data_IF_118193798403
#
_entry.id   IF_118193798403
#
_cell.length_a   1.000
_cell.length_b   1.000
_cell.length_c   1.000
_cell.angle_alpha   90.00
_cell.angle_beta   90.00
_cell.angle_gamma   90.00
#
_symmetry.space_group_name_H-M   'P 1'
#
loop_
_entity.id
_entity.type
_entity.pdbx_description
1 polymer ?
#
# COMPACT_ATOMS: atom_id res chain seq x y z
N UNK A 1 15.71 -17.67 -38.16
CA UNK A 1 16.00 -17.05 -37.35
C UNK A 1 16.97 -17.86 -36.05
N UNK A 2 17.71 -17.08 -35.40
CA UNK A 2 18.44 -17.46 -34.76
C UNK A 2 18.14 -18.11 -33.18
N UNK A 3 18.27 -19.54 -33.19
CA UNK A 3 17.75 -19.94 -31.96
C UNK A 3 18.24 -19.25 -30.77
N UNK A 4 19.65 -18.90 -30.71
CA UNK A 4 20.11 -17.70 -29.34
C UNK A 4 19.01 -16.60 -29.23
N UNK A 5 18.66 -16.18 -30.40
CA UNK A 5 17.83 -14.68 -30.47
C UNK A 5 16.42 -15.33 -30.06
N UNK A 6 16.03 -16.50 -30.56
CA UNK A 6 14.38 -17.05 -29.77
C UNK A 6 14.80 -17.07 -28.54
N UNK A 7 15.26 -17.83 -27.71
CA UNK A 7 15.55 -18.02 -26.54
C UNK A 7 15.86 -16.38 -25.97
N UNK A 8 16.54 -15.73 -26.00
CA UNK A 8 16.27 -14.04 -25.61
C UNK A 8 15.09 -13.54 -25.07
N UNK A 9 14.53 -13.51 -26.51
CA UNK A 9 13.54 -12.65 -26.86
C UNK A 9 12.10 -13.52 -25.70
N UNK A 10 12.22 -14.81 -25.54
CA UNK A 10 11.04 -15.52 -24.82
C UNK A 10 11.50 -15.32 -23.04
N UNK A 11 12.82 -14.95 -22.80
CA UNK A 11 12.92 -14.99 -21.91
C UNK A 11 13.13 -13.15 -21.48
N UNK A 12 13.19 -12.16 -22.01
CA UNK A 12 12.25 -11.26 -21.81
C UNK A 12 11.40 -10.65 -21.69
N UNK A 13 10.15 -11.26 -22.44
CA UNK A 13 8.88 -11.17 -22.62
C UNK A 13 8.23 -11.95 -21.44
N UNK A 14 8.92 -12.92 -20.44
CA UNK A 14 8.56 -13.72 -19.39
C UNK A 14 9.00 -12.15 -18.32
N UNK A 15 10.03 -11.86 -18.01
CA UNK A 15 10.62 -11.19 -17.32
C UNK A 15 9.89 -9.73 -17.10
N UNK A 16 9.03 -9.24 -18.14
CA UNK A 16 8.22 -7.90 -18.74
C UNK A 16 7.23 -8.31 -17.88
N UNK A 17 6.56 -9.37 -17.97
CA UNK A 17 5.40 -9.93 -17.57
C UNK A 17 4.98 -10.36 -15.89
N UNK A 18 6.16 -10.72 -15.53
CA UNK A 18 6.46 -11.02 -14.24
C UNK A 18 6.37 -9.57 -13.50
N UNK A 19 7.03 -8.56 -14.00
CA UNK A 19 7.23 -7.44 -12.97
C UNK A 19 5.56 -6.16 -13.61
N UNK A 20 5.09 -6.95 -14.47
CA UNK A 20 3.97 -5.91 -14.75
C UNK A 20 2.67 -6.82 -13.67
N UNK A 21 2.69 -7.45 -13.34
CA UNK A 21 2.01 -8.17 -12.24
C UNK A 21 2.23 -8.32 -11.28
N UNK A 22 3.47 -8.27 -10.55
CA UNK A 22 4.02 -7.74 -9.11
C UNK A 22 3.59 -5.96 -9.37
N UNK A 23 3.74 -5.23 -10.57
CA UNK A 23 3.18 -3.98 -9.98
C UNK A 23 1.39 -4.02 -10.01
N UNK A 24 0.78 -4.67 -10.56
CA UNK A 24 -0.38 -4.27 -10.39
C UNK A 24 -1.15 -5.36 -8.63
N UNK A 25 -0.24 -6.17 -8.37
CA UNK A 25 -0.51 -6.72 -7.58
C UNK A 25 -0.42 -5.74 -6.10
N UNK A 26 0.98 -5.02 -6.47
CA UNK A 26 1.20 -3.70 -5.35
C UNK A 26 -0.12 -2.47 -5.28
N UNK A 27 -0.47 -2.24 -6.67
CA UNK A 27 -1.35 -1.62 -6.36
C UNK A 27 -2.63 -2.12 -5.39
N UNK A 28 -3.22 -3.06 -6.15
CA UNK A 28 -4.41 -3.81 -5.25
C UNK A 28 -4.01 -3.59 -4.06
N UNK A 29 -3.15 -3.99 -3.10
CA UNK A 29 -3.08 -4.15 -1.82
C UNK A 29 -2.75 -2.76 -1.24
N UNK A 30 -2.21 -2.28 -2.08
CA UNK A 30 -2.08 -0.72 -1.49
C UNK A 30 -3.15 0.44 -1.30
N UNK A 31 -4.44 -0.16 -2.17
CA UNK A 31 -5.45 0.18 -2.32
C UNK A 31 -6.72 0.05 -1.08
N UNK A 32 -6.46 -1.41 -0.80
CA UNK A 32 -7.30 -1.58 0.67
C UNK A 32 -6.26 -1.46 1.50
N UNK A 33 -5.24 -1.47 1.56
CA UNK A 33 -4.29 -1.19 3.03
C UNK A 33 -4.92 1.07 3.36
N UNK A 34 -4.77 1.37 2.26
CA UNK A 34 -5.33 2.75 1.73
C UNK A 34 -7.26 3.05 2.50
N UNK A 35 -7.88 2.14 2.16
CA UNK A 35 -9.22 2.03 2.83
C UNK A 35 -9.60 1.80 4.06
N UNK A 36 -8.68 0.87 4.79
CA UNK A 36 -8.15 0.40 6.14
C UNK A 36 -7.94 1.82 6.95
N UNK A 37 -7.21 2.51 6.62
CA UNK A 37 -6.61 4.19 6.72
C UNK A 37 -7.92 4.84 6.95
N UNK A 38 -8.40 4.94 5.63
CA UNK A 38 -9.66 5.44 5.73
C UNK A 38 -10.88 5.83 6.72
N UNK A 39 -11.22 3.92 6.81
CA UNK A 39 -12.03 3.99 7.80
C UNK A 39 -11.67 4.42 8.93
N UNK A 40 -11.18 4.32 9.79
CA UNK A 40 -10.03 5.40 10.86
C UNK A 40 -9.95 7.00 10.77
N UNK A 41 -9.22 7.37 9.61
CA UNK A 41 -9.26 8.24 9.46
C UNK A 41 -10.78 9.19 9.33
N UNK A 42 -11.57 8.56 8.94
CA UNK A 42 -12.80 9.04 8.18
C UNK A 42 -12.47 9.74 6.77
N UNK A 43 -11.19 10.29 6.55
CA UNK A 43 -11.29 11.13 5.81
C UNK A 43 -10.30 10.44 4.06
N UNK A 44 -11.49 10.18 3.19
CA UNK A 44 -10.82 9.81 1.71
C UNK A 44 -10.03 10.49 0.76
N UNK A 45 -9.83 11.45 0.95
CA UNK A 45 -9.70 12.24 0.01
C UNK A 45 -8.35 12.17 -1.08
N UNK A 46 -6.95 12.04 -0.30
CA UNK A 46 -5.45 12.15 -0.69
C UNK A 46 -5.11 10.62 -0.06
N UNK A 47 -3.84 10.30 -0.93
CA UNK A 47 -3.13 9.51 -1.23
C UNK A 47 -2.97 9.11 0.11
N UNK A 48 -2.96 7.83 0.57
CA UNK A 48 -2.35 7.14 2.17
C UNK A 48 -1.58 7.55 2.30
N UNK A 49 -0.94 6.76 1.66
CA UNK A 49 1.10 6.89 1.45
C UNK A 49 1.54 8.04 1.49
N UNK A 50 0.84 9.80 1.48
CA UNK A 50 1.33 11.02 1.53
C UNK A 50 0.42 12.07 2.60
N UNK A 51 -0.80 10.97 3.24
CA UNK A 51 -1.52 11.72 3.98
C UNK A 51 -0.65 12.24 5.32
N UNK A 52 -0.69 13.98 5.50
CA UNK A 52 -0.81 14.43 6.39
C UNK A 52 -1.52 15.57 6.80
N UNK A 53 -2.05 15.51 7.92
CA UNK A 53 -3.29 16.35 8.01
C UNK A 53 -4.10 16.44 9.38
N UNK A 54 -3.82 17.63 10.11
CA UNK A 54 -4.09 17.96 11.28
C UNK A 54 -3.32 17.13 12.24
N UNK A 55 -2.09 16.95 11.83
CA UNK A 55 -0.83 16.08 12.63
C UNK A 55 -0.96 14.60 12.63
N UNK A 56 -2.14 14.18 12.16
CA UNK A 56 -2.32 12.87 11.52
C UNK A 56 -1.30 12.46 10.44
N UNK A 57 -0.52 11.17 10.00
CA UNK A 57 0.08 10.37 8.99
C UNK A 57 -0.09 9.26 8.99
N UNK A 58 0.56 8.94 7.65
CA UNK A 58 0.91 7.61 7.40
C UNK A 58 1.99 7.58 6.56
N UNK A 59 3.09 6.83 6.51
CA UNK A 59 4.12 6.35 5.44
C UNK A 59 3.67 5.21 5.12
N UNK A 60 4.59 5.44 3.61
CA UNK A 60 4.47 3.84 2.75
C UNK A 60 5.97 3.55 2.62
N UNK A 61 6.25 1.83 2.37
CA UNK A 61 7.24 1.63 1.63
C UNK A 61 6.83 1.01 0.72
N UNK A 62 6.86 0.91 -0.76
CA UNK A 62 6.14 0.17 -1.74
C UNK A 62 5.05 0.01 -2.14
N UNK A 63 4.50 0.94 -1.29
CA UNK A 63 2.87 1.03 -1.57
C UNK A 63 2.16 0.55 -0.55
N UNK A 64 3.14 -0.36 0.30
CA UNK A 64 2.42 -0.50 1.59
C UNK A 64 2.77 0.21 2.68
N UNK A 65 1.56 0.50 3.67
CA UNK A 65 1.39 1.36 5.49
C UNK A 65 2.47 0.40 5.88
N UNK A 66 3.35 1.36 6.36
CA UNK A 66 4.77 0.69 7.76
C UNK A 66 4.23 1.66 8.92
N UNK A 67 3.69 3.14 8.60
CA UNK A 67 3.37 3.92 9.67
C UNK A 67 2.04 4.43 9.80
N UNK A 68 1.49 4.60 10.85
CA UNK A 68 0.57 5.28 11.15
C UNK A 68 0.96 6.49 12.53
N UNK A 69 0.14 7.54 12.16
CA UNK A 69 0.14 8.36 13.37
C UNK A 69 -0.97 9.00 13.93
N UNK A 70 -1.82 8.91 14.52
CA UNK A 70 -3.30 9.61 15.05
C UNK A 70 -3.12 10.24 16.12
N UNK A 71 -3.04 11.95 15.79
CA UNK A 71 -3.22 12.68 16.92
C UNK A 71 -4.30 12.72 17.83
N UNK A 72 -4.81 12.70 18.93
CA UNK A 72 -6.15 12.19 19.29
C UNK A 72 -7.05 13.52 18.91
N UNK A 73 -8.03 13.20 17.78
CA UNK A 73 -9.50 13.78 17.64
C UNK A 73 -10.16 13.80 18.91
N UNK A 74 -10.52 14.96 19.69
CA UNK A 74 -11.54 14.12 20.66
C UNK A 74 -12.45 13.28 20.42
N UNK A 75 -12.99 12.66 21.10
CA UNK A 75 -13.65 11.19 21.34
C UNK A 75 -13.91 10.06 19.84
N UNK A 76 -13.31 9.90 18.87
CA UNK A 76 -13.83 9.16 17.98
C UNK A 76 -13.29 7.56 17.69
N UNK A 77 -12.14 7.43 18.62
CA UNK A 77 -11.08 6.02 19.04
C UNK A 77 -11.27 5.46 20.21
N UNK A 78 -12.28 5.00 20.75
CA UNK A 78 -12.35 4.56 22.02
C UNK A 78 -11.83 2.63 22.16
N UNK A 79 -11.65 2.11 20.59
CA UNK A 79 -10.45 1.32 20.08
C UNK A 79 -9.68 1.23 19.11
N UNK A 80 -8.88 0.79 18.61
CA UNK A 80 -8.27 0.67 17.25
C UNK A 80 -9.28 -0.60 16.61
N UNK A 81 -9.29 -0.62 15.62
CA UNK A 81 -10.13 -1.02 14.73
C UNK A 81 -8.66 -2.64 14.35
N UNK A 82 -9.81 -3.23 14.19
CA UNK A 82 -9.49 -5.24 14.18
C UNK A 82 -8.67 -4.94 13.02
N UNK A 83 -9.03 -4.55 11.91
CA UNK A 83 -8.53 -4.01 10.21
C UNK A 83 -7.19 -3.56 10.81
N UNK A 84 -6.86 -3.00 11.49
CA UNK A 84 -5.58 -2.59 11.57
C UNK A 84 -4.22 -3.84 11.11
N UNK A 85 -5.05 -4.70 12.40
CA UNK A 85 -4.12 -6.51 12.13
C UNK A 85 -4.10 -6.93 10.43
N UNK A 86 -5.00 -6.41 8.96
CA UNK A 86 -4.68 -6.52 8.31
C UNK A 86 -3.54 -5.74 7.48
N UNK A 87 -2.64 -4.58 8.02
CA UNK A 87 -1.88 -3.89 7.66
C UNK A 87 -0.29 -4.84 7.97
N UNK A 88 -0.15 -5.82 7.35
CA UNK A 88 1.00 -6.92 7.25
C UNK A 88 2.31 -5.92 7.42
N UNK A 89 2.61 -4.89 6.98
CA UNK A 89 3.74 -4.22 6.54
C UNK A 89 4.11 -3.40 7.85
N UNK A 90 2.56 -2.84 8.61
CA UNK A 90 2.96 -1.61 9.72
C UNK A 90 3.81 -2.50 10.82
N UNK A 91 4.94 -1.16 11.09
CA UNK A 91 6.24 -1.81 11.74
C UNK A 91 5.51 -0.56 13.02
N UNK A 92 4.90 0.46 12.92
CA UNK A 92 4.34 1.59 13.88
C UNK A 92 3.34 2.20 13.77
N UNK A 93 3.06 2.40 14.88
CA UNK A 93 0.91 2.65 15.68
C UNK A 93 1.31 3.92 16.38
#
# INVERSE_FOLDING_TARGET
MNMKIFIRLVSYLSILNLTAAKSYYTHIDSVKECQIFYSITGKNNTNCCLYTKDNNYSQCENGHIIKIHLEKYENTFTEIPKEILELKNLKEL
#
